data_IF_582092246296
#
_entry.id   IF_582092246296
#
_cell.length_a   1.000
_cell.length_b   1.000
_cell.length_c   1.000
_cell.angle_alpha   90.00
_cell.angle_beta   90.00
_cell.angle_gamma   90.00
#
_symmetry.space_group_name_H-M   'P 1'
#
loop_
_entity.id
_entity.type
_entity.pdbx_description
1 polymer ?
#
# COMPACT_ATOMS: atom_id res chain seq x y z
N UNK A 1 13.10 19.70 -18.24
CA UNK A 1 13.59 18.81 -19.48
C UNK A 1 13.32 17.88 -18.54
N UNK A 2 13.41 16.36 -19.88
CA UNK A 2 12.89 15.10 -19.43
C UNK A 2 14.73 14.71 -19.61
N UNK A 3 15.58 13.96 -18.78
CA UNK A 3 17.01 13.13 -18.90
C UNK A 3 16.83 11.43 -18.67
N UNK A 4 17.45 10.91 -19.64
CA UNK A 4 17.45 9.61 -19.70
C UNK A 4 18.97 8.95 -19.36
N UNK A 5 18.85 8.54 -18.57
CA UNK A 5 20.70 7.40 -18.52
C UNK A 5 20.31 5.59 -19.09
N UNK A 6 20.39 5.54 -19.79
CA UNK A 6 20.51 4.08 -20.56
C UNK A 6 21.46 3.14 -20.61
N UNK A 7 21.97 2.44 -19.98
CA UNK A 7 23.43 1.56 -19.89
C UNK A 7 22.87 0.54 -21.40
N UNK A 8 23.98 0.30 -21.94
CA UNK A 8 24.19 -0.50 -22.92
C UNK A 8 25.51 -1.10 -22.96
N UNK A 9 25.66 -2.36 -22.97
CA UNK A 9 27.09 -2.95 -23.09
C UNK A 9 27.96 -2.21 -21.97
N UNK A 10 27.49 -1.83 -20.63
CA UNK A 10 28.32 -1.62 -19.72
C UNK A 10 28.41 0.13 -20.34
N UNK A 11 28.18 0.31 -21.39
CA UNK A 11 28.57 1.98 -21.90
C UNK A 11 27.24 2.76 -21.62
N UNK A 12 27.36 3.95 -20.83
CA UNK A 12 25.98 4.83 -20.19
C UNK A 12 25.59 6.33 -21.65
N UNK A 13 24.73 5.50 -21.69
CA UNK A 13 24.10 6.59 -23.24
C UNK A 13 22.95 7.87 -22.35
N UNK A 14 23.37 8.59 -22.28
CA UNK A 14 22.89 10.12 -22.26
C UNK A 14 21.76 10.30 -23.42
N UNK A 15 20.78 10.33 -23.14
CA UNK A 15 19.22 10.25 -23.87
C UNK A 15 18.47 11.72 -23.56
N UNK A 16 17.68 12.46 -24.58
CA UNK A 16 16.69 12.98 -24.50
C UNK A 16 16.02 13.18 -25.73
N UNK A 17 15.12 13.66 -25.70
CA UNK A 17 14.12 14.03 -26.62
C UNK A 17 14.19 14.91 -27.72
N UNK A 18 14.65 16.39 -27.27
CA UNK A 18 15.19 17.69 -27.52
C UNK A 18 16.80 17.61 -28.16
N UNK A 19 17.79 16.62 -27.69
CA UNK A 19 18.87 17.05 -27.34
C UNK A 19 19.58 18.38 -27.24
N UNK A 20 19.81 18.18 -25.72
CA UNK A 20 20.39 19.26 -24.81
C UNK A 20 21.64 19.27 -24.34
N UNK A 21 22.47 20.13 -24.56
CA UNK A 21 23.60 20.49 -23.81
C UNK A 21 23.57 20.98 -22.25
N UNK A 22 23.77 20.85 -21.59
CA UNK A 22 23.53 20.66 -20.69
C UNK A 22 25.50 20.51 -19.44
N UNK A 23 25.79 20.32 -18.71
CA UNK A 23 27.29 19.30 -18.23
C UNK A 23 27.44 18.65 -19.25
N UNK A 24 26.52 17.71 -19.76
CA UNK A 24 26.64 16.68 -20.32
C UNK A 24 25.86 16.64 -22.21
N UNK A 25 26.00 16.48 -22.47
CA UNK A 25 25.46 16.09 -23.95
C UNK A 25 23.96 15.04 -23.97
N UNK A 26 22.77 15.59 -24.13
CA UNK A 26 22.50 14.52 -24.08
C UNK A 26 21.48 14.39 -25.29
N UNK A 27 21.83 13.09 -26.25
CA UNK A 27 21.54 12.61 -27.29
C UNK A 27 20.08 12.75 -27.22
N UNK A 28 19.69 13.11 -28.64
CA UNK A 28 18.35 13.52 -29.67
C UNK A 28 17.73 12.07 -29.87
N UNK A 29 17.76 11.04 -28.71
CA UNK A 29 17.67 9.52 -29.64
C UNK A 29 16.35 9.00 -28.88
N UNK A 30 15.56 9.68 -27.86
CA UNK A 30 14.56 8.97 -27.33
C UNK A 30 13.58 9.90 -27.74
N UNK A 31 12.74 8.76 -28.84
CA UNK A 31 11.73 8.76 -29.76
C UNK A 31 10.24 9.22 -28.80
N UNK A 32 10.09 8.09 -27.80
CA UNK A 32 9.05 8.68 -26.94
C UNK A 32 9.21 7.55 -25.75
N UNK A 33 8.24 8.32 -24.79
CA UNK A 33 8.43 7.92 -23.00
C UNK A 33 6.51 7.54 -23.08
N UNK A 34 6.44 6.52 -22.32
CA UNK A 34 4.75 6.71 -21.83
C UNK A 34 4.85 7.66 -20.33
N UNK A 35 3.79 7.94 -20.25
CA UNK A 35 4.19 8.95 -19.06
C UNK A 35 4.23 8.02 -17.72
N UNK A 36 4.86 7.84 -16.90
CA UNK A 36 4.93 7.30 -15.36
C UNK A 36 3.95 7.68 -14.54
N UNK A 37 3.35 6.80 -13.61
CA UNK A 37 2.36 6.88 -12.65
C UNK A 37 2.38 6.63 -11.38
N UNK A 38 1.98 7.28 -10.93
CA UNK A 38 1.96 6.97 -9.28
C UNK A 38 0.10 6.76 -9.15
N UNK A 39 0.10 5.54 -8.56
CA UNK A 39 -1.66 5.43 -8.31
C UNK A 39 -1.83 4.21 -7.26
N UNK A 40 -2.58 4.55 -6.22
CA UNK A 40 -3.28 4.07 -5.31
C UNK A 40 -3.84 2.81 -5.75
N UNK A 41 -3.20 1.32 -5.14
CA UNK A 41 -3.65 -0.06 -5.50
C UNK A 41 -5.00 0.06 -5.07
N UNK A 42 -5.82 0.83 -3.76
CA UNK A 42 -7.33 0.68 -3.49
C UNK A 42 -7.54 2.12 -3.15
N UNK A 43 -8.48 2.68 -3.56
CA UNK A 43 -9.49 4.04 -3.24
C UNK A 43 -9.26 4.17 -1.63
N UNK A 44 -9.10 3.77 -0.54
CA UNK A 44 -9.06 3.65 0.60
C UNK A 44 -7.33 3.66 1.62
N UNK A 45 -6.41 3.54 -0.01
CA UNK A 45 -5.12 3.28 0.63
C UNK A 45 -4.59 2.13 0.10
N UNK A 46 -2.90 1.51 0.82
CA UNK A 46 -2.33 0.84 0.02
C UNK A 46 -1.31 1.52 -0.33
N UNK A 47 -0.34 0.55 -1.31
CA UNK A 47 0.46 1.15 -1.91
C UNK A 47 0.34 1.64 -3.17
N UNK A 48 0.80 3.10 -3.09
CA UNK A 48 1.01 3.95 -4.42
C UNK A 48 2.10 3.49 -5.32
N UNK A 49 2.22 2.77 -5.88
CA UNK A 49 2.84 2.29 -7.10
C UNK A 49 3.33 2.85 -8.17
N UNK A 50 4.40 2.96 -8.67
CA UNK A 50 4.80 3.69 -9.76
C UNK A 50 4.78 2.59 -10.77
N UNK A 51 3.59 2.91 -11.92
CA UNK A 51 3.49 2.43 -13.02
C UNK A 51 4.84 2.96 -14.41
N UNK A 52 5.59 2.00 -14.07
CA UNK A 52 7.02 2.83 -15.12
C UNK A 52 6.75 2.60 -16.40
N UNK A 53 6.11 2.43 -17.37
CA UNK A 53 5.67 2.02 -18.75
C UNK A 53 6.73 2.00 -19.39
N UNK A 54 6.94 2.41 -20.58
CA UNK A 54 7.61 1.60 -21.97
C UNK A 54 8.73 3.44 -22.54
N UNK A 55 9.55 2.83 -23.20
CA UNK A 55 10.43 3.85 -23.62
C UNK A 55 10.69 3.47 -24.59
N UNK A 56 10.78 4.30 -26.06
CA UNK A 56 11.29 3.77 -26.92
C UNK A 56 12.60 4.67 -27.78
N UNK A 57 13.88 4.22 -28.11
CA UNK A 57 15.36 5.20 -28.11
C UNK A 57 14.88 4.88 -29.88
N UNK A 58 15.89 5.46 -30.53
CA UNK A 58 15.86 5.57 -32.00
C UNK A 58 17.28 4.38 -32.92
N UNK A 59 16.96 3.85 -33.68
CA UNK A 59 17.75 2.42 -34.01
C UNK A 59 19.25 3.26 -34.32
N UNK A 60 19.42 3.91 -34.40
CA UNK A 60 21.01 4.74 -34.52
C UNK A 60 21.58 5.03 -33.02
N UNK A 61 20.83 4.40 -32.08
CA UNK A 61 21.95 4.45 -30.59
C UNK A 61 22.72 3.41 -30.62
N UNK A 62 22.25 2.16 -31.56
CA UNK A 62 23.27 1.20 -31.08
C UNK A 62 23.98 0.77 -32.25
N UNK A 63 25.71 0.37 -32.25
CA UNK A 63 26.31 0.43 -33.23
C UNK A 63 25.78 -0.26 -33.94
N UNK A 64 26.59 -1.36 -35.34
CA UNK A 64 26.46 -2.35 -35.63
C UNK A 64 26.55 -3.26 -35.09
N UNK A 65 27.79 -3.72 -34.31
CA UNK A 65 28.32 -4.48 -33.40
C UNK A 65 27.43 -4.82 -32.23
N UNK A 66 26.40 -3.76 -32.05
CA UNK A 66 25.21 -3.92 -30.58
C UNK A 66 24.02 -4.16 -31.23
N UNK A 67 24.10 -5.07 -32.67
CA UNK A 67 22.76 -5.58 -33.16
C UNK A 67 22.53 -7.39 -33.31
N UNK A 68 21.80 -7.63 -32.70
CA UNK A 68 20.68 -7.48 -31.96
C UNK A 68 20.58 -6.53 -30.82
N UNK A 69 20.09 -5.22 -30.67
CA UNK A 69 19.79 -4.59 -29.38
C UNK A 69 19.89 -5.24 -28.11
N UNK A 70 20.48 -4.87 -27.24
CA UNK A 70 21.00 -5.59 -25.79
C UNK A 70 19.27 -5.55 -25.20
N UNK A 71 19.25 -7.12 -24.32
CA UNK A 71 17.59 -7.70 -24.50
C UNK A 71 17.25 -6.90 -23.00
N UNK A 72 18.09 -6.40 -22.08
CA UNK A 72 18.04 -5.62 -20.82
C UNK A 72 19.28 -4.64 -21.08
N UNK A 73 18.72 -3.74 -20.27
CA UNK A 73 20.02 -3.04 -19.55
C UNK A 73 19.42 -2.00 -18.64
N UNK A 74 20.42 -1.40 -17.56
CA UNK A 74 19.86 -0.65 -16.74
C UNK A 74 19.42 1.15 -16.97
N UNK A 75 18.19 1.78 -16.98
CA UNK A 75 17.99 3.10 -17.17
C UNK A 75 17.74 3.63 -16.13
N UNK A 76 17.48 5.05 -15.61
CA UNK A 76 17.35 6.17 -15.09
C UNK A 76 16.80 7.42 -15.61
N UNK A 77 15.61 7.48 -15.04
CA UNK A 77 14.87 8.32 -16.11
C UNK A 77 15.10 9.95 -14.63
N UNK A 78 15.25 11.37 -15.22
CA UNK A 78 15.21 12.00 -14.26
C UNK A 78 14.92 13.40 -14.88
N UNK A 79 14.49 13.97 -13.80
CA UNK A 79 13.62 15.19 -14.11
C UNK A 79 14.28 16.82 -13.90
N UNK A 80 14.81 17.70 -14.77
CA UNK A 80 15.34 18.90 -14.21
C UNK A 80 14.71 19.94 -14.94
N UNK A 81 14.33 21.29 -14.09
CA UNK A 81 13.45 22.40 -14.19
C UNK A 81 14.82 23.47 -15.28
N UNK A 82 16.29 23.06 -14.66
CA UNK A 82 17.12 24.17 -14.66
C UNK A 82 18.65 23.33 -15.05
N UNK A 83 19.22 22.42 -14.30
CA UNK A 83 20.33 22.31 -15.03
C UNK A 83 20.71 20.60 -14.26
N UNK A 84 21.40 19.70 -14.86
CA UNK A 84 21.81 18.75 -15.00
C UNK A 84 22.22 18.27 -13.36
N UNK A 85 22.75 19.00 -12.02
CA UNK A 85 23.47 18.58 -10.75
C UNK A 85 21.59 18.82 -9.87
N UNK A 86 20.60 19.63 -10.44
CA UNK A 86 19.42 19.90 -10.23
C UNK A 86 18.45 18.39 -10.59
N UNK A 87 19.10 17.82 -11.19
CA UNK A 87 18.08 16.80 -11.94
C UNK A 87 17.70 15.27 -10.54
N UNK A 88 16.31 15.98 -10.65
CA UNK A 88 15.31 14.50 -9.53
C UNK A 88 15.20 13.11 -10.48
N UNK A 89 15.74 12.07 -9.72
CA UNK A 89 15.51 11.08 -10.20
C UNK A 89 14.19 10.58 -9.92
N UNK A 90 13.51 10.41 -11.03
CA UNK A 90 12.06 10.15 -11.22
C UNK A 90 11.91 8.56 -10.83
N UNK A 91 12.83 7.39 -11.09
CA UNK A 91 12.41 5.89 -10.88
C UNK A 91 14.03 5.55 -11.38
N UNK A 92 14.47 4.34 -11.12
CA UNK A 92 15.51 3.83 -11.47
C UNK A 92 14.85 2.12 -11.77
N UNK A 93 15.64 1.66 -12.76
CA UNK A 93 15.64 -0.12 -13.29
C UNK A 93 15.73 -0.73 -14.27
N UNK A 94 15.24 -1.71 -14.34
CA UNK A 94 15.88 -2.74 -15.67
C UNK A 94 14.48 -2.57 -16.49
N UNK A 95 15.37 -1.86 -18.27
CA UNK A 95 14.52 -1.93 -19.50
C UNK A 95 14.37 -3.72 -19.79
N UNK A 96 13.51 -3.63 -20.67
CA UNK A 96 13.41 -4.72 -21.46
C UNK A 96 13.03 -4.72 -22.87
N UNK A 97 13.77 -5.62 -23.75
CA UNK A 97 13.32 -5.51 -25.16
C UNK A 97 11.43 -5.77 -25.16
N UNK A 98 10.88 -5.35 -25.61
CA UNK A 98 9.66 -5.55 -25.95
C UNK A 98 9.11 -5.38 -27.56
N UNK A 99 10.03 -4.81 -28.03
CA UNK A 99 9.69 -4.69 -29.44
C UNK A 99 10.57 -4.12 -30.43
N UNK A 100 11.04 -4.81 -31.63
CA UNK A 100 12.10 -3.87 -32.55
C UNK A 100 11.37 -3.61 -33.64
N UNK A 101 11.52 -2.69 -34.01
CA UNK A 101 10.73 -1.68 -35.59
C UNK A 101 11.68 -1.31 -36.30
N UNK A 102 11.67 -1.07 -37.57
CA UNK A 102 12.69 0.06 -38.60
C UNK A 102 12.80 1.36 -37.77
N UNK A 103 11.85 2.03 -37.11
CA UNK A 103 11.94 3.80 -36.49
C UNK A 103 13.08 2.88 -35.11
N UNK A 104 12.74 1.96 -34.82
CA UNK A 104 13.38 2.10 -33.12
C UNK A 104 13.13 0.99 -32.23
N UNK A 105 13.70 0.78 -31.11
CA UNK A 105 13.72 -0.44 -30.16
C UNK A 105 12.90 -0.03 -29.53
N UNK A 106 11.64 -0.33 -29.01
CA UNK A 106 10.86 -0.08 -27.34
C UNK A 106 11.33 -1.13 -26.30
N UNK A 107 11.65 -0.13 -25.45
CA UNK A 107 11.53 -0.95 -23.82
C UNK A 107 10.63 -1.48 -23.28
N UNK A 108 9.88 -1.72 -22.60
CA UNK A 108 9.01 -2.10 -21.27
C UNK A 108 10.31 -1.69 -19.95
N UNK A 109 9.82 -0.59 -18.63
CA UNK A 109 10.87 -0.42 -17.48
C UNK A 109 9.85 -1.31 -16.96
N UNK A 110 10.93 -1.79 -16.16
CA UNK A 110 10.42 -2.54 -15.01
C UNK A 110 11.37 -2.11 -13.58
N UNK A 111 11.05 -1.82 -12.33
CA UNK A 111 11.25 -1.32 -11.13
C UNK A 111 12.49 -2.63 -10.34
N UNK A 112 12.72 -2.84 -9.38
CA UNK A 112 13.19 -3.82 -8.75
C UNK A 112 12.19 -4.80 -8.44
N UNK A 113 12.39 -6.01 -8.39
CA UNK A 113 11.57 -6.99 -8.01
C UNK A 113 11.26 -7.03 -6.52
N UNK A 114 9.67 -6.75 -5.88
CA UNK A 114 9.89 -6.56 -4.53
C UNK A 114 8.87 -7.89 -4.18
N UNK A 115 9.46 -9.08 -5.13
CA UNK A 115 8.58 -10.71 -4.16
C UNK A 115 9.26 -10.97 -3.76
N UNK A 116 9.66 -9.70 -1.95
CA UNK A 116 9.97 -10.46 -1.03
C UNK A 116 9.14 -11.54 -0.31
N UNK A 117 9.61 -12.46 -0.06
CA UNK A 117 8.34 -13.34 1.03
C UNK A 117 8.07 -12.97 2.48
N UNK A 118 6.45 -12.80 2.63
CA UNK A 118 5.89 -12.14 4.14
C UNK A 118 6.64 -13.04 4.94
N UNK A 119 6.87 -14.66 4.85
CA UNK A 119 7.02 -15.60 6.00
C UNK A 119 8.31 -16.09 5.62
N UNK A 120 8.95 -17.09 6.44
CA UNK A 120 9.96 -17.39 6.30
C UNK A 120 9.63 -19.03 6.38
N UNK A 121 9.97 -19.98 4.95
CA UNK A 121 10.03 -21.19 5.17
C UNK A 121 10.83 -22.35 6.03
N UNK A 122 10.00 -23.29 6.32
CA UNK A 122 10.75 -24.43 7.71
C UNK A 122 10.29 -25.51 7.15
N UNK A 123 10.45 -26.21 7.81
CA UNK A 123 10.33 -28.22 7.64
C UNK A 123 9.35 -28.28 8.64
N UNK A 124 8.28 -29.16 8.34
CA UNK A 124 7.32 -29.47 9.32
C UNK A 124 7.27 -30.83 9.88
N UNK A 125 6.72 -31.30 10.84
CA UNK A 125 6.70 -32.56 11.14
C UNK A 125 6.77 -33.33 10.20
N UNK A 126 5.88 -33.37 8.71
CA UNK A 126 5.88 -34.59 7.94
C UNK A 126 6.91 -34.53 7.37
N UNK A 127 8.31 -33.71 6.99
CA UNK A 127 9.07 -33.37 6.44
C UNK A 127 8.76 -32.28 5.19
N UNK A 128 7.75 -31.67 4.97
CA UNK A 128 7.48 -30.85 4.09
C UNK A 128 7.80 -29.23 4.01
N UNK A 129 8.17 -28.80 2.85
CA UNK A 129 8.23 -27.18 3.32
C UNK A 129 7.15 -26.43 3.55
N UNK A 130 6.97 -25.62 4.43
CA UNK A 130 5.79 -24.67 5.05
C UNK A 130 6.19 -23.71 5.27
N UNK A 131 5.15 -22.58 4.94
CA UNK A 131 5.46 -21.44 5.59
C UNK A 131 5.50 -21.39 7.11
N UNK A 132 6.23 -20.56 8.02
CA UNK A 132 6.45 -20.59 9.80
C UNK A 132 5.78 -19.28 10.19
N UNK A 133 4.54 -19.59 10.46
CA UNK A 133 3.57 -18.18 11.10
C UNK A 133 4.31 -17.03 11.86
N UNK A 134 3.85 -15.91 11.14
CA UNK A 134 3.89 -14.76 12.42
C UNK A 134 2.73 -14.39 13.10
N UNK A 135 3.22 -13.56 14.24
CA UNK A 135 1.76 -13.23 14.62
C UNK A 135 2.47 -11.61 14.74
N UNK A 136 1.47 -10.63 14.03
CA UNK A 136 1.27 -9.50 14.62
C UNK A 136 0.44 -8.36 14.91
N UNK A 137 1.36 -8.38 15.93
CA UNK A 137 0.25 -7.97 17.27
C UNK A 137 -0.23 -9.08 18.00
N UNK A 138 -1.44 -8.74 18.93
CA UNK A 138 -2.03 -9.87 19.70
C UNK A 138 -2.86 -10.63 18.99
N UNK A 139 -2.68 -11.89 19.57
CA UNK A 139 -3.38 -13.25 18.59
C UNK A 139 -3.95 -14.18 19.68
N UNK A 140 -5.15 -14.90 19.65
CA UNK A 140 -5.62 -15.62 20.21
C UNK A 140 -6.05 -16.84 19.90
N UNK A 141 -5.85 -18.13 20.90
CA UNK A 141 -6.14 -19.74 20.27
C UNK A 141 -5.56 -19.44 18.62
N UNK A 142 -4.03 -19.25 18.24
CA UNK A 142 -4.18 -19.97 16.97
C UNK A 142 -2.91 -20.70 16.55
N UNK A 143 -2.97 -21.20 15.46
CA UNK A 143 -2.38 -22.82 15.49
C UNK A 143 -0.73 -22.56 15.21
N UNK A 144 0.15 -22.97 15.83
CA UNK A 144 1.63 -23.12 15.58
C UNK A 144 1.32 -24.31 14.55
N UNK A 145 2.89 -24.14 13.95
CA UNK A 145 3.38 -25.01 12.83
C UNK A 145 4.52 -25.91 13.90
N UNK A 146 3.72 -27.50 13.79
CA UNK A 146 4.48 -28.79 14.05
C UNK A 146 6.10 -29.06 13.64
N UNK A 147 6.73 -28.76 14.54
CA UNK A 147 7.98 -28.86 13.83
C UNK A 147 8.57 -30.40 13.88
N UNK A 148 9.52 -30.73 12.91
CA UNK A 148 10.21 -32.31 13.69
C UNK A 148 10.89 -32.10 15.30
N UNK A 149 9.95 -33.44 15.47
CA UNK A 149 10.24 -34.08 17.16
C UNK A 149 11.94 -33.51 17.32
N UNK A 150 12.02 -33.32 18.63
CA UNK A 150 13.29 -33.36 19.49
C UNK A 150 13.87 -34.83 19.06
N UNK A 151 15.55 -34.65 19.04
CA UNK A 151 16.25 -36.53 19.20
C UNK A 151 15.32 -36.64 20.27
N UNK A 152 15.10 -36.12 21.81
CA UNK A 152 14.35 -36.95 22.96
C UNK A 152 13.08 -37.71 22.32
N UNK A 153 12.13 -37.39 21.41
CA UNK A 153 10.96 -37.39 21.03
C UNK A 153 10.00 -36.39 21.35
N UNK A 154 10.43 -35.24 22.03
CA UNK A 154 9.64 -34.20 22.56
C UNK A 154 8.96 -33.75 20.94
N UNK A 155 7.45 -33.12 21.25
CA UNK A 155 6.94 -32.74 19.91
C UNK A 155 7.57 -31.08 20.18
N UNK A 156 7.90 -30.27 19.29
CA UNK A 156 8.38 -29.25 18.86
C UNK A 156 7.40 -28.37 17.85
N UNK A 157 7.15 -27.05 18.22
CA UNK A 157 6.38 -26.49 17.52
C UNK A 157 7.30 -24.64 17.08
N UNK A 158 6.66 -24.29 15.85
CA UNK A 158 7.00 -23.11 15.92
C UNK A 158 6.05 -21.73 16.65
N UNK A 159 6.49 -20.84 17.53
CA UNK A 159 5.97 -19.99 17.95
C UNK A 159 5.41 -19.11 17.52
N UNK A 160 5.37 -18.68 16.51
CA UNK A 160 5.32 -17.96 14.86
C UNK A 160 5.70 -16.24 15.79
N UNK A 161 7.14 -15.97 16.19
CA UNK A 161 7.14 -14.72 16.54
C UNK A 161 6.61 -14.30 17.69
N UNK A 162 5.83 -14.86 18.50
CA UNK A 162 5.14 -14.41 19.98
C UNK A 162 6.39 -14.38 20.71
N UNK A 163 6.14 -13.01 21.32
CA UNK A 163 7.31 -12.49 22.14
C UNK A 163 6.99 -13.07 24.01
N UNK A 164 7.75 -12.54 24.13
CA UNK A 164 7.90 -12.15 26.10
C UNK A 164 7.91 -13.98 26.68
N UNK A 165 7.63 -13.79 28.06
CA UNK A 165 7.69 -15.07 29.05
C UNK A 165 6.86 -16.15 29.17
N UNK A 166 7.09 -17.06 28.71
CA UNK A 166 5.79 -18.31 28.75
C UNK A 166 5.46 -17.94 30.01
N UNK A 167 3.80 -18.47 29.83
CA UNK A 167 2.73 -18.32 31.37
C UNK A 167 2.51 -16.38 31.41
N UNK A 168 3.19 -15.76 31.27
CA UNK A 168 2.99 -14.38 31.75
C UNK A 168 3.03 -13.31 30.54
N UNK A 169 3.23 -13.39 29.29
CA UNK A 169 3.05 -12.70 28.19
C UNK A 169 2.64 -13.46 27.16
N UNK A 170 2.69 -15.07 27.31
CA UNK A 170 2.09 -15.58 26.30
C UNK A 170 1.53 -17.19 26.63
N UNK A 171 0.46 -17.90 26.56
CA UNK A 171 0.39 -19.05 26.58
C UNK A 171 -0.01 -20.19 25.54
N UNK A 172 0.11 -21.40 25.82
CA UNK A 172 0.11 -22.53 25.48
C UNK A 172 -1.00 -23.34 25.78
N UNK A 173 -2.10 -24.37 25.14
CA UNK A 173 -3.29 -24.49 25.39
C UNK A 173 -3.13 -25.86 24.28
N UNK A 174 -3.64 -26.77 25.37
CA UNK A 174 -4.56 -28.19 24.59
C UNK A 174 -5.78 -28.27 24.55
N UNK A 175 -6.19 -28.03 23.45
CA UNK A 175 -8.01 -28.18 23.48
C UNK A 175 -8.40 -26.48 24.12
N UNK A 176 -7.60 -25.71 24.17
CA UNK A 176 -8.29 -24.65 24.68
C UNK A 176 -8.18 -24.86 26.36
N UNK A 177 -6.87 -25.78 27.27
CA UNK A 177 -6.72 -25.72 28.39
C UNK A 177 -5.09 -25.75 28.43
N UNK A 178 -4.82 -24.37 29.43
CA UNK A 178 -3.69 -23.83 29.13
C UNK A 178 -2.93 -25.18 30.15
N UNK A 179 -1.46 -25.61 28.95
CA UNK A 179 -0.60 -26.67 29.71
C UNK A 179 0.71 -25.98 29.57
N UNK A 180 0.84 -24.62 29.55
CA UNK A 180 1.81 -23.86 29.65
C UNK A 180 3.32 -24.57 30.60
N UNK A 181 2.61 -25.61 31.96
CA UNK A 181 3.24 -26.08 32.54
C UNK A 181 4.02 -27.48 32.17
N UNK A 182 3.67 -27.79 30.64
CA UNK A 182 4.38 -28.26 30.17
C UNK A 182 5.33 -28.08 28.86
N UNK A 183 5.65 -26.86 28.74
CA UNK A 183 5.84 -26.12 27.79
C UNK A 183 7.48 -25.79 28.19
N UNK A 184 8.49 -25.63 27.22
CA UNK A 184 9.69 -25.66 27.43
C UNK A 184 9.95 -24.54 26.19
N UNK A 185 10.69 -23.48 26.07
CA UNK A 185 11.18 -22.65 25.45
C UNK A 185 12.61 -23.28 25.12
N UNK A 186 12.73 -23.74 24.09
CA UNK A 186 14.33 -24.41 23.76
C UNK A 186 15.22 -23.80 22.36
N UNK A 187 14.53 -22.82 21.90
CA UNK A 187 14.66 -22.30 20.74
C UNK A 187 14.03 -20.78 20.76
N UNK A 188 15.22 -19.80 19.76
CA UNK A 188 14.13 -18.76 19.60
C UNK A 188 13.15 -18.86 18.14
N UNK A 189 11.59 -18.49 18.75
CA UNK A 189 10.43 -19.31 17.98
C UNK A 189 10.24 -20.36 18.04
N UNK A 190 10.86 -21.60 19.26
CA UNK A 190 10.45 -22.54 19.30
C UNK A 190 10.39 -23.02 20.65
N UNK A 191 8.93 -23.64 20.85
CA UNK A 191 8.75 -24.50 22.22
C UNK A 191 8.88 -25.94 21.71
N UNK A 192 9.06 -26.84 22.96
CA UNK A 192 8.49 -28.03 22.64
C UNK A 192 7.36 -28.20 23.96
N UNK A 193 6.87 -29.30 23.55
CA UNK A 193 6.01 -30.14 25.10
C UNK A 193 6.63 -31.44 25.74
N UNK A 194 6.67 -31.38 26.79
CA UNK A 194 7.11 -32.27 27.85
C UNK A 194 6.25 -33.68 27.72
N UNK A 195 4.83 -33.37 27.65
CA UNK A 195 3.80 -34.48 27.33
C UNK A 195 3.04 -34.34 26.12
N UNK A 196 2.41 -35.20 25.72
CA UNK A 196 1.67 -35.18 24.04
C UNK A 196 0.78 -35.31 24.56
N UNK A 197 -0.23 -33.87 23.67
CA UNK A 197 -0.76 -32.74 23.93
C UNK A 197 -2.40 -34.63 22.89
N UNK A 198 -3.56 -34.38 23.84
CA UNK A 198 -4.38 -34.71 23.55
C UNK A 198 -5.38 -34.67 22.32
N UNK A 199 -5.66 -32.94 22.19
CA UNK A 199 -6.02 -32.63 21.05
C UNK A 199 -5.47 -31.13 20.26
N UNK A 200 -5.94 -29.94 19.97
CA UNK A 200 -5.37 -29.42 19.19
C UNK A 200 -4.32 -28.24 20.01
N UNK A 201 -3.16 -28.44 19.73
CA UNK A 201 -2.29 -27.26 20.43
C UNK A 201 -2.84 -25.49 19.88
N UNK A 202 -2.86 -25.21 20.24
CA UNK A 202 -3.16 -23.04 19.99
C UNK A 202 -2.29 -22.67 20.93
N UNK A 203 -1.91 -21.28 20.28
CA UNK A 203 -1.34 -20.24 21.26
C UNK A 203 -2.02 -19.29 21.18
N UNK A 204 -1.86 -18.19 22.39
CA UNK A 204 -2.71 -16.97 22.59
C UNK A 204 -1.12 -15.96 23.14
N UNK A 205 -0.99 -14.72 22.33
CA UNK A 205 -0.19 -14.08 22.94
C UNK A 205 0.67 -12.79 21.90
N UNK A 206 1.27 -11.70 22.45
CA UNK A 206 1.55 -10.60 21.25
C UNK A 206 2.88 -11.13 20.61
N UNK A 207 2.74 -10.78 18.98
CA UNK A 207 3.88 -10.84 17.74
C UNK A 207 4.79 -9.38 18.69
N UNK A 208 5.78 -8.92 18.31
CA UNK A 208 7.04 -7.94 18.39
C UNK A 208 6.16 -6.60 17.73
N UNK A 209 5.70 -6.98 16.39
CA UNK A 209 5.34 -5.47 15.84
C UNK A 209 3.76 -5.74 15.77
N UNK A 210 3.14 -4.74 16.65
CA UNK A 210 1.99 -4.34 17.30
C UNK A 210 1.32 -3.18 16.68
N UNK A 211 1.62 -2.23 15.93
CA UNK A 211 1.22 -1.17 14.91
C UNK A 211 1.45 -1.24 13.65
N UNK A 212 0.50 -0.68 12.36
CA UNK A 212 1.04 -0.54 11.26
C UNK A 212 2.61 0.37 11.15
N UNK A 213 2.87 1.29 12.16
CA UNK A 213 4.04 1.48 11.66
C UNK A 213 5.48 0.46 12.06
N UNK A 214 5.12 0.00 13.42
CA UNK A 214 6.13 -1.27 13.53
C UNK A 214 6.17 -2.53 12.48
N UNK A 215 5.25 -2.71 12.18
CA UNK A 215 5.60 -3.52 10.42
C UNK A 215 5.91 -2.95 9.69
N UNK A 216 5.63 -1.85 9.46
CA UNK A 216 6.11 -0.98 7.92
C UNK A 216 7.84 -1.06 8.70
N UNK A 217 7.79 -0.88 9.86
CA UNK A 217 9.44 0.02 9.90
C UNK A 217 10.42 -1.54 10.06
N UNK A 218 9.95 -3.06 11.06
CA UNK A 218 10.06 -4.14 10.42
C UNK A 218 10.64 -4.74 9.13
N UNK A 219 9.78 -4.58 8.17
CA UNK A 219 9.67 -4.76 6.65
C UNK A 219 10.72 -4.24 6.12
N UNK A 220 11.02 -2.99 6.39
CA UNK A 220 11.90 -2.08 5.75
C UNK A 220 13.72 -2.47 6.27
N UNK A 221 13.72 -3.25 7.30
CA UNK A 221 14.20 -3.62 7.90
C UNK A 221 15.37 -4.51 6.65
N UNK A 222 16.75 -3.85 6.54
CA UNK A 222 18.19 -4.39 6.04
C UNK A 222 17.98 -6.27 5.35
N UNK A 223 16.97 -6.83 5.94
CA UNK A 223 17.11 -8.28 5.31
C UNK A 223 15.74 -8.33 4.58
N UNK A 224 14.81 -7.55 4.69
CA UNK A 224 13.56 -7.72 4.18
C UNK A 224 13.68 -6.29 2.39
N UNK A 225 12.89 -5.55 2.98
CA UNK A 225 13.05 -4.59 1.24
C UNK A 225 14.47 -3.86 1.78
N UNK A 226 14.83 -3.34 2.84
CA UNK A 226 16.23 -2.69 2.52
C UNK A 226 15.79 -0.70 2.12
N UNK A 227 14.65 -0.50 3.04
CA UNK A 227 14.57 0.92 2.55
C UNK A 227 15.10 2.02 3.77
N UNK A 228 14.89 3.16 3.61
CA UNK A 228 14.88 4.06 5.07
C UNK A 228 13.62 3.77 5.32
N UNK A 229 12.79 4.49 6.60
CA UNK A 229 11.87 4.38 6.75
C UNK A 229 11.06 5.28 7.09
N UNK A 230 10.52 6.33 6.32
CA UNK A 230 9.83 7.98 6.79
C UNK A 230 8.60 7.57 7.54
N UNK A 231 7.51 7.55 8.36
CA UNK A 231 6.71 8.00 8.81
C UNK A 231 6.51 9.49 9.58
N UNK A 232 7.11 10.67 9.05
CA UNK A 232 6.63 11.83 9.54
C UNK A 232 5.28 12.05 9.44
N UNK A 233 4.82 11.42 8.24
CA UNK A 233 2.83 12.23 7.64
C UNK A 233 2.14 10.90 8.77
N UNK A 234 2.68 9.71 9.06
CA UNK A 234 1.87 8.97 9.62
C UNK A 234 0.75 9.45 10.80
N UNK A 235 -0.02 8.42 11.22
CA UNK A 235 -1.39 8.89 11.83
C UNK A 235 -0.43 8.68 13.22
N UNK A 236 -0.37 10.37 14.04
CA UNK A 236 -0.24 10.26 15.67
C UNK A 236 0.12 8.89 16.63
N UNK A 237 -1.25 8.35 16.56
CA UNK A 237 -1.60 6.90 17.21
C UNK A 237 -1.36 5.70 15.91
N UNK A 238 -0.77 5.17 15.50
CA UNK A 238 -0.39 3.92 14.76
C UNK A 238 -1.52 3.17 15.04
N UNK A 239 -2.52 2.51 14.03
CA UNK A 239 -3.54 1.85 14.80
C UNK A 239 -3.04 0.17 14.97
N UNK A 240 -3.42 -0.60 15.80
CA UNK A 240 -3.21 -1.63 16.10
C UNK A 240 -3.51 -2.90 15.30
N UNK A 241 -2.53 -3.78 15.17
CA UNK A 241 -2.34 -4.90 14.22
C UNK A 241 -2.95 -6.18 15.47
N UNK A 242 -3.61 -7.21 14.73
CA UNK A 242 -3.69 -8.45 15.40
C UNK A 242 -4.17 -9.54 14.60
N UNK A 243 -3.41 -9.84 13.68
CA UNK A 243 -3.36 -10.46 12.77
C UNK A 243 -2.17 -11.95 13.00
N UNK A 244 -2.11 -13.31 12.69
CA UNK A 244 -1.98 -14.31 12.65
C UNK A 244 -1.83 -14.44 10.91
N UNK A 245 -0.73 -14.16 10.21
CA UNK A 245 0.07 -14.42 9.45
C UNK A 245 0.55 -15.88 9.02
N UNK A 246 -0.23 -17.40 8.34
CA UNK A 246 -0.17 -18.64 8.15
C UNK A 246 0.40 -19.07 6.62
N UNK A 247 0.20 -18.36 5.99
CA UNK A 247 0.06 -18.30 4.14
C UNK A 247 0.87 -17.43 4.14
N UNK A 248 1.94 -18.02 3.08
CA UNK A 248 3.28 -17.26 1.98
C UNK A 248 2.36 -15.90 1.39
N UNK A 249 2.50 -14.96 1.70
CA UNK A 249 2.56 -13.70 0.31
C UNK A 249 3.54 -12.70 -0.21
N UNK A 250 3.14 -12.44 -0.85
CA UNK A 250 4.08 -11.10 -1.35
C UNK A 250 4.39 -10.04 0.21
N UNK A 251 5.51 -9.68 0.53
CA UNK A 251 5.39 -8.96 1.67
C UNK A 251 4.74 -7.08 1.42
N UNK A 252 5.41 -6.73 -0.06
CA UNK A 252 4.22 -5.54 -0.15
C UNK A 252 2.98 -5.43 -0.75
N UNK A 253 2.46 -7.43 -0.65
CA UNK A 253 1.20 -7.11 -0.97
C UNK A 253 0.22 -6.62 0.29
N UNK A 254 0.72 -7.61 1.22
CA UNK A 254 0.18 -7.48 2.62
C UNK A 254 0.65 -6.19 3.04
N UNK A 255 1.50 -5.54 3.16
CA UNK A 255 1.40 -4.26 3.53
C UNK A 255 0.39 -3.56 2.86
N UNK A 256 0.35 -3.83 1.46
CA UNK A 256 -0.37 -2.60 0.83
C UNK A 256 -1.83 -3.03 1.34
N UNK A 257 -2.26 -4.10 1.48
CA UNK A 257 -3.64 -4.48 2.14
C UNK A 257 -4.38 -4.50 3.73
N UNK A 258 -2.77 -4.12 4.44
CA UNK A 258 -2.88 -3.37 5.60
C UNK A 258 -3.20 -1.97 5.65
N UNK A 259 -2.46 -1.24 4.75
CA UNK A 259 -2.10 0.06 5.01
C UNK A 259 -3.52 0.84 4.40
N UNK A 260 -4.29 0.18 3.59
CA UNK A 260 -5.78 -0.05 2.82
C UNK A 260 -6.79 0.21 3.79
N UNK A 261 -6.71 -1.32 5.08
CA UNK A 261 -7.52 -1.77 5.92
C UNK A 261 -7.54 -0.67 6.63
N UNK A 262 -6.15 0.43 7.03
CA UNK A 262 -6.39 1.40 8.38
C UNK A 262 -6.40 2.80 7.52
N UNK A 263 -6.73 3.08 6.39
CA UNK A 263 -6.36 4.22 5.64
C UNK A 263 -5.23 4.85 5.93
N UNK A 264 -3.71 4.35 5.35
CA UNK A 264 -2.73 4.83 5.27
C UNK A 264 -2.64 4.19 3.85
N UNK A 265 -1.41 5.06 3.48
CA UNK A 265 -0.81 5.22 2.13
C UNK A 265 0.62 4.91 2.53
N UNK A 266 1.52 4.14 1.37
CA UNK A 266 2.63 3.98 1.40
C UNK A 266 3.15 4.25 -0.07
N UNK A 267 4.58 4.41 -0.08
CA UNK A 267 5.06 4.97 -1.63
C UNK A 267 6.76 5.11 -1.25
N UNK A 268 7.16 4.63 -2.81
CA UNK A 268 9.16 4.57 -2.52
C UNK A 268 9.59 5.87 -3.10
N UNK A 269 10.38 6.24 -2.61
CA UNK A 269 11.33 7.25 -2.90
C UNK A 269 12.60 7.56 -2.69
N UNK A 270 13.04 7.48 -3.94
CA UNK A 270 14.75 7.67 -3.85
C UNK A 270 15.31 6.56 -2.82
N UNK A 271 14.82 5.65 -2.42
CA UNK A 271 15.67 4.42 -1.49
C UNK A 271 14.53 4.67 -0.11
N UNK A 272 14.01 5.31 0.13
CA UNK A 272 12.99 5.62 1.04
C UNK A 272 11.69 5.19 1.10
N UNK A 273 10.88 4.55 1.87
CA UNK A 273 9.33 3.93 1.87
C UNK A 273 9.31 4.94 2.90
N UNK A 274 7.89 5.84 2.28
CA UNK A 274 7.35 7.18 3.45
C UNK A 274 6.18 6.18 3.48
N UNK A 275 5.74 6.19 5.01
CA UNK A 275 4.02 6.05 5.13
C UNK A 275 3.30 7.48 5.35
N UNK A 276 2.14 7.64 5.19
CA UNK A 276 1.66 8.50 5.12
C UNK A 276 -0.04 8.29 5.95
N UNK A 277 -0.50 9.12 6.67
CA UNK A 277 -2.04 8.74 6.79
C UNK A 277 -2.82 9.45 5.96
N UNK A 278 -3.81 8.87 4.92
CA UNK A 278 -4.59 9.58 4.39
C UNK A 278 -5.46 10.63 4.73
N UNK A 279 -5.57 10.77 5.90
CA UNK A 279 -6.22 12.37 6.43
C UNK A 279 -5.14 13.05 6.21
N UNK A 280 -3.91 12.89 6.88
CA UNK A 280 -2.82 13.86 6.72
C UNK A 280 -2.27 14.51 5.53
N UNK A 281 -1.73 15.85 5.62
CA UNK A 281 -0.89 16.01 4.46
C UNK A 281 0.12 16.02 4.17
N UNK A 282 0.83 15.28 3.00
CA UNK A 282 2.05 14.99 3.02
C UNK A 282 2.92 15.87 2.32
N UNK A 283 3.08 17.42 2.93
CA UNK A 283 3.02 18.69 2.41
C UNK A 283 2.02 18.85 1.74
N UNK A 284 1.94 20.40 1.41
CA UNK A 284 1.06 21.26 0.48
C UNK A 284 2.06 22.17 -0.34
N UNK A 285 1.21 22.20 -1.50
CA UNK A 285 1.27 23.96 -2.24
C UNK A 285 0.41 24.62 -2.72
N UNK A 286 1.00 25.88 -3.15
CA UNK A 286 -0.36 26.92 -3.46
C UNK A 286 -0.52 27.20 -5.17
N UNK A 287 -1.20 26.92 -5.78
CA UNK A 287 -1.22 26.65 -7.28
C UNK A 287 -1.90 28.34 -7.47
N UNK A 288 -0.94 29.35 -7.53
CA UNK A 288 -1.71 30.52 -7.66
C UNK A 288 -1.36 31.74 -8.77
N UNK A 289 -0.23 30.91 -10.22
CA UNK A 289 -0.32 31.34 -11.40
C UNK A 289 -0.98 30.71 -12.47
N UNK A 290 -1.86 30.26 -12.00
CA UNK A 290 -2.94 29.13 -13.37
C UNK A 290 -4.39 29.83 -12.63
N UNK A 291 -4.77 30.51 -13.23
CA UNK A 291 -6.10 30.60 -12.67
C UNK A 291 -7.45 29.98 -13.51
N UNK A 292 -7.08 29.27 -14.17
CA UNK A 292 -7.78 28.49 -14.96
C UNK A 292 -8.42 27.37 -14.71
N UNK A 293 -8.32 27.02 -13.72
CA UNK A 293 -8.69 24.85 -14.06
C UNK A 293 -10.17 24.95 -13.40
N UNK A 294 -11.11 25.11 -14.48
CA UNK A 294 -12.52 24.84 -14.35
C UNK A 294 -12.78 23.35 -13.11
N UNK A 295 -12.68 23.36 -12.19
CA UNK A 295 -12.96 22.50 -11.51
C UNK A 295 -13.83 21.62 -11.34
N UNK A 296 -13.70 20.32 -11.82
CA UNK A 296 -14.83 19.32 -12.00
C UNK A 296 -14.81 18.77 -11.14
N UNK A 297 -15.87 18.23 -10.37
CA UNK A 297 -16.13 17.12 -8.71
C UNK A 297 -16.87 15.98 -9.44
N UNK A 298 -16.51 15.01 -9.42
CA UNK A 298 -17.29 14.05 -9.98
C UNK A 298 -17.47 13.09 -8.31
N UNK A 299 -18.71 13.54 -8.17
CA UNK A 299 -19.51 11.86 -7.05
C UNK A 299 -19.41 10.66 -7.24
N UNK A 300 -18.45 9.70 -6.58
CA UNK A 300 -18.23 8.24 -6.92
C UNK A 300 -19.95 8.25 -6.73
N UNK A 301 -20.24 6.76 -7.45
CA UNK A 301 -21.26 5.92 -6.71
C UNK A 301 -21.18 5.66 -5.06
N UNK A 302 -21.91 6.33 -3.88
CA UNK A 302 -21.68 6.21 -2.65
C UNK A 302 -21.50 4.54 -2.62
N UNK A 303 -20.82 4.27 -1.40
CA UNK A 303 -20.86 3.22 -0.39
C UNK A 303 -22.30 2.91 0.11
N UNK A 304 -22.80 2.35 -0.09
CA UNK A 304 -23.85 1.96 1.15
C UNK A 304 -23.41 1.02 2.15
N UNK A 305 -22.73 -0.15 2.07
CA UNK A 305 -22.82 -0.84 3.53
C UNK A 305 -21.07 -1.06 3.03
N UNK A 306 -20.00 -1.38 4.28
CA UNK A 306 -18.59 -1.92 3.99
C UNK A 306 -19.42 -3.19 5.25
N UNK A 307 -18.63 -4.26 5.42
CA UNK A 307 -18.45 -5.70 6.03
C UNK A 307 -17.35 -5.88 5.93
N UNK A 308 -17.32 -6.23 7.76
CA UNK A 308 -16.01 -7.17 7.90
C UNK A 308 -16.51 -7.96 8.62
N UNK A 309 -15.77 -9.29 7.97
CA UNK A 309 -15.44 -10.24 8.95
C UNK A 309 -14.36 -11.17 9.51
N UNK A 310 -14.56 -11.67 10.32
CA UNK A 310 -13.08 -12.27 11.02
C UNK A 310 -13.72 -13.65 11.80
N UNK A 311 -12.39 -14.13 12.72
CA UNK A 311 -12.88 -14.96 13.20
C UNK A 311 -11.77 -15.14 14.98
N UNK A 312 -12.94 -15.66 15.85
CA UNK A 312 -12.22 -15.64 16.96
C UNK A 312 -12.21 -16.59 18.16
N UNK A 313 -11.29 -17.39 18.48
CA UNK A 313 -11.33 -17.97 19.27
C UNK A 313 -11.64 -18.15 20.41
N UNK A 314 -12.71 -19.24 21.01
CA UNK A 314 -13.17 -19.43 22.55
C UNK A 314 -12.74 -20.50 22.98
N UNK A 315 -12.06 -20.61 23.77
CA UNK A 315 -11.76 -21.81 24.82
C UNK A 315 -12.89 -22.46 25.79
N UNK A 316 -13.51 -23.76 25.92
CA UNK A 316 -14.60 -24.37 27.00
C UNK A 316 -14.77 -25.63 26.46
N UNK A 317 -15.63 -26.46 27.00
CA UNK A 317 -16.40 -27.51 26.99
C UNK A 317 -17.65 -27.20 26.12
N UNK A 318 -17.42 -27.46 25.35
CA UNK A 318 -18.84 -27.25 23.87
C UNK A 318 -19.20 -29.06 23.73
N UNK A 319 -20.66 -29.29 23.78
CA UNK A 319 -20.98 -29.99 23.01
C UNK A 319 -21.52 -30.36 21.09
N UNK A 320 -21.25 -31.20 20.79
CA UNK A 320 -21.25 -31.18 19.41
C UNK A 320 -22.14 -31.37 19.35
N UNK A 321 -23.03 -30.12 17.69
CA UNK A 321 -24.49 -30.14 17.46
C UNK A 321 -24.79 -31.07 17.12
N UNK A 322 -25.52 -32.26 17.65
CA UNK A 322 -26.56 -33.27 17.31
C UNK A 322 -26.69 -34.77 17.64
N UNK A 323 -25.28 -34.94 18.79
CA UNK A 323 -25.06 -36.27 19.55
C UNK A 323 -25.08 -36.20 20.75
N UNK A 324 -25.97 -37.28 21.49
CA UNK A 324 -26.12 -37.04 23.27
C UNK A 324 -24.85 -37.79 23.71
N UNK A 325 -23.56 -37.25 23.16
CA UNK A 325 -21.91 -37.24 23.69
C UNK A 325 -22.05 -35.98 24.85
N UNK A 326 -21.26 -36.56 25.73
CA UNK A 326 -20.26 -35.70 26.63
C UNK A 326 -19.71 -34.44 26.14
N UNK A 327 -19.69 -33.20 26.68
CA UNK A 327 -19.09 -32.27 26.19
C UNK A 327 -17.66 -32.36 26.36
N UNK A 328 -17.16 -32.32 24.58
CA UNK A 328 -15.61 -32.39 24.85
C UNK A 328 -15.16 -30.75 25.09
N UNK A 329 -13.79 -30.84 25.66
CA UNK A 329 -12.76 -29.61 25.80
C UNK A 329 -12.48 -29.36 24.50
N UNK A 330 -12.44 -28.39 23.68
CA UNK A 330 -11.87 -27.49 22.76
C UNK A 330 -12.00 -26.08 22.34
N UNK A 331 -11.28 -25.56 21.05
CA UNK A 331 -11.11 -24.38 20.83
C UNK A 331 -12.50 -23.92 19.82
N UNK A 332 -13.41 -23.36 20.56
CA UNK A 332 -14.81 -22.81 19.37
C UNK A 332 -14.05 -22.03 18.51
N UNK A 333 -14.17 -21.43 17.38
CA UNK A 333 -13.77 -20.54 16.39
C UNK A 333 -15.34 -20.19 15.81
N UNK A 334 -15.52 -19.22 16.23
CA UNK A 334 -17.03 -18.52 15.66
C UNK A 334 -16.51 -16.90 14.60
N UNK A 335 -17.46 -17.66 13.72
CA UNK A 335 -17.26 -15.98 12.78
C UNK A 335 -17.84 -14.94 13.15
N UNK A 336 -17.39 -13.83 13.71
CA UNK A 336 -17.94 -12.96 13.65
C UNK A 336 -18.16 -11.44 12.44
N UNK A 337 -19.19 -10.71 12.50
CA UNK A 337 -19.40 -9.99 11.27
C UNK A 337 -19.88 -8.55 12.15
N UNK A 338 -19.44 -7.13 11.03
CA UNK A 338 -19.67 -5.84 11.73
C UNK A 338 -20.15 -5.01 10.41
N UNK A 339 -20.88 -4.56 10.55
CA UNK A 339 -21.14 -4.17 9.09
C UNK A 339 -21.53 -2.34 9.81
N UNK A 340 -20.84 -2.12 8.80
CA UNK A 340 -21.19 0.08 8.20
C UNK A 340 -22.08 0.33 7.47
N UNK A 341 -22.91 0.79 8.01
CA UNK A 341 -24.03 1.70 6.67
C UNK A 341 -23.52 3.39 6.80
N UNK A 342 -23.67 2.91 5.24
CA UNK A 342 -23.14 5.30 5.47
C UNK A 342 -24.95 5.87 5.49
N UNK A 343 -24.49 7.08 5.13
CA UNK A 343 -26.37 7.92 5.07
C UNK A 343 -26.45 7.60 3.82
N UNK A 344 -26.02 6.64 2.98
CA UNK A 344 -26.68 6.83 1.63
C UNK A 344 -26.99 5.23 1.81
N UNK A 345 -28.42 5.36 1.34
CA UNK A 345 -29.45 3.71 1.74
C UNK A 345 -28.91 3.07 -0.25
N UNK A 346 -27.98 3.45 -0.68
CA UNK A 346 -28.04 2.96 -2.10
C UNK A 346 -26.72 3.02 -2.47
N UNK A 347 -26.13 2.33 -3.26
CA UNK A 347 -24.44 2.27 -3.61
C UNK A 347 -24.22 0.70 -3.83
N UNK A 348 -22.94 0.98 -3.61
CA UNK A 348 -21.96 -1.00 -3.54
C UNK A 348 -21.76 -0.93 -2.49
N UNK A 349 -22.26 -2.37 -2.02
CA UNK A 349 -21.69 -3.03 -0.91
C UNK A 349 -20.21 -3.52 -1.32
N UNK A 350 -19.27 -3.14 0.14
CA UNK A 350 -17.87 -3.58 -0.08
C UNK A 350 -17.50 -4.90 1.19
N UNK A 351 -16.31 -5.59 0.60
CA UNK A 351 -16.00 -6.42 1.95
C UNK A 351 -15.31 -6.38 2.19
N UNK A 352 -14.21 -6.02 3.20
CA UNK A 352 -13.38 -5.71 3.81
C UNK A 352 -12.65 -7.16 4.62
N UNK A 353 -11.05 -7.23 4.19
CA UNK A 353 -10.61 -7.93 5.78
C UNK A 353 -9.91 -7.23 6.80
N UNK A 354 -10.30 -7.38 7.73
CA UNK A 354 -9.83 -6.88 8.95
C UNK A 354 -8.36 -7.31 9.37
N UNK A 355 -7.39 -6.11 9.82
CA UNK A 355 -6.14 -6.51 10.27
C UNK A 355 -6.37 -6.75 12.08
N UNK A 356 -7.36 -6.91 12.29
CA UNK A 356 -7.52 -7.28 13.56
C UNK A 356 -8.50 -7.63 13.91
N UNK A 357 -8.31 -8.28 15.42
CA UNK A 357 -10.08 -9.14 15.66
C UNK A 357 -10.76 -7.89 16.67
N UNK A 358 -9.84 -7.40 16.86
CA UNK A 358 -10.92 -6.12 18.14
C UNK A 358 -11.70 -5.25 17.50
N UNK A 359 -13.29 -5.84 17.62
CA UNK A 359 -14.27 -4.90 17.17
C UNK A 359 -14.13 -3.74 17.09
N UNK A 360 -13.65 -3.33 18.11
CA UNK A 360 -13.81 -1.48 18.75
C UNK A 360 -12.99 -0.88 17.45
N UNK A 361 -11.98 -1.73 16.69
CA UNK A 361 -10.81 -1.30 16.13
C UNK A 361 -11.32 -1.72 14.86
N UNK A 362 -11.73 -2.42 14.48
CA UNK A 362 -12.49 -2.81 13.17
C UNK A 362 -13.46 -1.85 12.72
N UNK A 363 -14.18 -1.46 13.46
CA UNK A 363 -15.30 -0.59 14.36
C UNK A 363 -14.33 0.70 13.11
N UNK A 364 -13.82 1.16 13.97
CA UNK A 364 -12.93 2.69 13.70
C UNK A 364 -12.48 2.40 12.15
N UNK A 365 -11.61 1.46 11.79
CA UNK A 365 -11.25 1.48 10.67
C UNK A 365 -12.33 1.45 9.43
N UNK A 366 -13.65 0.68 9.62
CA UNK A 366 -14.60 0.63 8.95
C UNK A 366 -14.73 2.13 8.36
N UNK A 367 -15.35 3.47 9.81
CA UNK A 367 -15.65 4.60 9.95
C UNK A 367 -14.77 5.78 9.37
N UNK A 368 -13.64 5.39 8.91
CA UNK A 368 -12.31 5.56 8.77
C UNK A 368 -12.68 5.73 7.06
N UNK A 369 -12.39 4.31 6.44
CA UNK A 369 -12.70 3.58 4.95
C UNK A 369 -13.82 4.64 4.69
N UNK A 370 -14.82 4.39 4.86
CA UNK A 370 -16.31 5.39 4.80
C UNK A 370 -16.07 6.47 4.61
N UNK A 371 -15.62 7.45 5.53
CA UNK A 371 -14.95 9.22 5.24
C UNK A 371 -14.27 8.84 4.43
N UNK A 372 -13.09 8.28 3.73
CA UNK A 372 -12.51 8.45 3.19
C UNK A 372 -13.19 8.11 1.18
N UNK A 373 -13.81 6.89 1.48
CA UNK A 373 -13.89 6.58 0.06
C UNK A 373 -15.56 7.20 0.09
N UNK A 374 -16.11 8.49 0.62
CA UNK A 374 -17.43 9.35 0.18
C UNK A 374 -16.60 10.93 0.11
N UNK A 375 -15.37 10.77 0.19
CA UNK A 375 -14.85 12.27 -0.30
C UNK A 375 -15.10 12.81 -2.08
N UNK A 376 -15.36 13.64 -2.12
CA UNK A 376 -15.33 13.99 -3.75
C UNK A 376 -14.42 14.18 -4.33
N UNK A 377 -14.53 13.45 -5.78
CA UNK A 377 -13.15 13.05 -6.19
C UNK A 377 -13.25 14.13 -7.04
N UNK A 378 -11.76 15.34 -6.78
CA UNK A 378 -11.84 16.11 -8.53
C UNK A 378 -11.25 15.37 -9.96
N UNK A 379 -11.64 16.10 -10.72
CA UNK A 379 -11.09 15.53 -12.08
C UNK A 379 -9.83 15.89 -12.17
N UNK A 380 -8.84 15.26 -12.72
CA UNK A 380 -7.47 15.27 -12.88
C UNK A 380 -7.02 16.92 -13.38
N UNK A 381 -6.52 17.19 -12.50
CA UNK A 381 -5.66 18.69 -11.92
C UNK A 381 -4.78 18.72 -13.42
N UNK A 382 -4.38 19.33 -14.37
CA UNK A 382 -3.54 19.63 -14.76
C UNK A 382 -2.46 20.49 -14.59
N UNK A 383 -1.49 20.49 -14.00
CA UNK A 383 -0.45 21.47 -14.17
C UNK A 383 0.94 21.77 -14.69
N UNK A 384 1.97 22.23 -15.26
CA UNK A 384 2.51 22.21 -15.82
C UNK A 384 3.96 21.99 -14.94
N UNK A 385 5.34 21.47 -15.47
CA UNK A 385 6.14 20.67 -14.43
C UNK A 385 7.05 22.17 -13.78
N UNK A 386 6.40 22.35 -12.84
CA UNK A 386 7.37 23.97 -12.52
C UNK A 386 7.81 23.22 -10.72
N UNK A 387 9.05 23.86 -10.55
CA UNK A 387 9.23 23.30 -9.01
C UNK A 387 9.70 21.92 -9.08
N UNK A 388 9.41 21.62 -7.79
CA UNK A 388 9.84 20.08 -7.21
C UNK A 388 8.50 18.83 -7.75
N UNK A 389 8.94 17.58 -7.94
CA UNK A 389 8.01 16.90 -8.60
C UNK A 389 7.14 16.67 -7.32
N UNK A 390 6.00 16.46 -7.77
CA UNK A 390 4.68 16.19 -6.76
C UNK A 390 5.16 14.48 -5.99
N UNK A 391 4.25 14.66 -5.09
CA UNK A 391 4.57 13.17 -4.12
C UNK A 391 3.02 12.91 -3.84
N UNK A 392 3.11 11.44 -3.85
CA UNK A 392 1.85 10.88 -3.20
C UNK A 392 1.26 11.38 -1.99
N UNK A 393 -0.15 11.72 -1.73
CA UNK A 393 -0.80 12.19 -0.77
C UNK A 393 -0.17 14.05 -0.07
N UNK A 394 0.51 14.58 -0.84
CA UNK A 394 0.69 15.67 -1.12
C UNK A 394 -1.00 16.52 -1.34
N UNK A 395 -0.74 17.71 -0.77
CA UNK A 395 -1.97 18.85 -0.91
C UNK A 395 -2.05 19.77 -1.85
N UNK A 396 -2.37 20.06 -2.80
CA UNK A 396 -3.03 21.12 -4.34
C UNK A 396 -3.79 22.05 -3.91
N UNK A 397 -3.62 23.24 -3.25
CA UNK A 397 -4.33 24.27 -2.97
C UNK A 397 -4.53 25.16 -4.36
N UNK A 398 -5.53 25.66 -5.37
CA UNK A 398 -5.77 26.46 -6.18
C UNK A 398 -7.08 27.20 -5.85
N UNK A 399 -7.27 28.39 -6.63
CA UNK A 399 -8.44 29.02 -7.10
C UNK A 399 -9.23 28.55 -8.18
N UNK A 400 -10.83 28.32 -8.02
CA UNK A 400 -11.34 28.34 -9.49
C UNK A 400 -11.71 29.85 -9.70
N UNK A 401 -11.30 30.68 -10.51
CA UNK A 401 -12.14 32.01 -11.08
C UNK A 401 -13.23 31.47 -12.37
N UNK A 402 -13.10 30.23 -12.23
CA UNK A 402 -13.83 30.21 -13.88
C UNK A 402 -15.92 30.16 -13.21
N UNK A 403 -15.22 29.74 -11.65
CA UNK A 403 -16.65 30.22 -10.83
C UNK A 403 -17.34 31.38 -10.69
N UNK A 404 -18.35 31.91 -10.21
CA UNK A 404 -19.09 33.49 -10.10
C UNK A 404 -18.28 34.11 -9.11
N UNK A 405 -17.56 33.64 -8.36
CA UNK A 405 -16.60 33.96 -7.07
C UNK A 405 -15.31 33.06 -7.14
N UNK A 406 -14.15 33.47 -7.13
CA UNK A 406 -12.55 32.88 -6.50
C UNK A 406 -13.25 31.95 -5.63
N UNK A 407 -12.81 30.95 -6.39
CA UNK A 407 -13.00 29.70 -4.77
C UNK A 407 -11.69 28.25 -4.77
N UNK A 408 -11.82 28.68 -3.49
CA UNK A 408 -9.97 28.17 -2.85
C UNK A 408 -10.71 26.66 -2.67
N UNK A 409 -9.83 25.74 -3.60
CA UNK A 409 -9.79 24.58 -3.76
C UNK A 409 -9.15 23.43 -3.01
N UNK A 410 -8.98 22.32 -2.88
CA UNK A 410 -8.06 21.39 -2.61
C UNK A 410 -8.08 20.27 -3.27
N UNK A 411 -6.62 19.37 -3.57
CA UNK A 411 -6.91 18.24 -4.02
C UNK A 411 -5.61 17.49 -3.32
N UNK A 412 -5.88 16.19 -3.14
CA UNK A 412 -5.10 15.19 -2.69
C UNK A 412 -4.40 14.74 -3.44
N UNK A 413 -3.01 14.52 -3.84
CA UNK A 413 -2.64 13.74 -5.23
C UNK A 413 -2.49 12.02 -4.64
N UNK A 414 -3.64 11.35 -5.25
CA UNK A 414 -3.68 9.95 -5.46
C UNK A 414 -3.28 8.93 -6.36
N UNK A 415 -3.48 10.31 -7.53
CA UNK A 415 -2.87 9.62 -8.93
C UNK A 415 -1.99 10.57 -9.34
N UNK A 416 -1.39 10.58 -9.51
CA UNK A 416 -0.11 11.53 -10.94
C UNK A 416 0.50 10.87 -11.92
N UNK A 417 0.13 11.37 -12.65
CA UNK A 417 0.72 11.41 -14.17
C UNK A 417 1.21 11.95 -14.93
N UNK A 418 3.04 11.80 -14.84
CA UNK A 418 3.90 12.89 -15.72
C UNK A 418 3.92 12.64 -16.95
N UNK A 419 2.61 13.62 -17.52
CA UNK A 419 2.64 13.57 -19.25
C UNK A 419 3.56 14.32 -19.60
N UNK A 420 5.00 14.15 -19.96
CA UNK A 420 5.51 14.60 -20.55
C UNK A 420 5.75 15.08 -21.87
N UNK A 421 4.83 14.63 -22.84
CA UNK A 421 4.48 14.74 -23.92
C UNK A 421 3.59 16.28 -24.34
N UNK A 422 2.90 16.73 -23.04
CA UNK A 422 2.05 17.83 -22.83
C UNK A 422 2.76 19.07 -21.85
N UNK A 423 4.25 18.65 -21.59
CA UNK A 423 4.57 19.35 -20.02
C UNK A 423 4.17 19.43 -19.03
N UNK A 424 2.72 18.59 -18.66
CA UNK A 424 2.04 18.36 -17.85
C UNK A 424 2.25 17.21 -16.75
N UNK A 425 1.61 17.57 -15.72
CA UNK A 425 1.31 16.60 -14.58
C UNK A 425 -0.12 16.51 -14.15
N UNK A 426 -0.53 15.35 -14.45
CA UNK A 426 -2.22 15.41 -14.23
C UNK A 426 -2.40 14.52 -12.61
N UNK A 427 -2.77 15.32 -12.00
CA UNK A 427 -3.02 14.64 -10.27
C UNK A 427 -4.28 14.66 -10.14
N UNK A 428 -4.93 13.37 -9.53
CA UNK A 428 -6.41 13.10 -9.71
C UNK A 428 -6.33 12.70 -8.09
N UNK A 429 -7.47 12.22 -7.58
CA UNK A 429 -7.74 12.03 -5.52
C UNK A 429 -8.98 13.11 -5.38
N UNK A 430 -8.92 12.85 -4.14
CA UNK A 430 -10.29 13.58 -3.02
C UNK A 430 -9.68 14.68 -3.00
N UNK A 431 -10.88 15.61 -3.15
CA UNK A 431 -10.71 17.19 -3.06
C UNK A 431 -11.81 17.69 -1.93
N UNK A 432 -11.44 19.17 -1.57
CA UNK A 432 -12.03 19.28 -0.89
C UNK A 432 -12.32 21.48 -1.72
N UNK A 433 -13.84 21.41 -1.31
CA UNK A 433 -14.05 23.17 -1.58
C UNK A 433 -14.02 23.37 -0.23
N UNK A 434 -12.83 24.42 -0.34
CA UNK A 434 -12.95 25.37 1.33
C UNK A 434 -14.37 25.83 1.36
N UNK A 435 -15.12 25.74 2.18
CA UNK A 435 -16.30 26.00 2.72
C UNK A 435 -16.11 27.83 2.09
N UNK A 436 -16.76 28.11 1.10
CA UNK A 436 -17.08 29.16 0.91
C UNK A 436 -17.98 30.45 2.37
N UNK A 437 -17.24 30.89 2.65
CA UNK A 437 -17.55 31.71 4.23
C UNK A 437 -19.04 32.34 4.00
N UNK A 438 -19.80 31.73 4.59
CA UNK A 438 -21.63 31.77 4.68
C UNK A 438 -21.67 30.92 3.57
N UNK A 439 -22.64 29.81 3.69
CA UNK A 439 -24.04 29.75 2.99
C UNK A 439 -24.17 28.63 1.71
N UNK A 440 -23.26 28.16 1.16
CA UNK A 440 -23.28 26.97 0.60
C UNK A 440 -24.32 25.48 0.83
N UNK A 441 -25.31 25.70 0.20
CA UNK A 441 -26.33 25.02 0.12
C UNK A 441 -26.39 23.67 -0.75
N UNK A 442 -25.73 22.66 -0.30
CA UNK A 442 -26.23 21.25 -1.16
C UNK A 442 -27.73 21.13 -1.45
N UNK A 443 -28.68 21.03 -2.88
CA UNK A 443 -30.00 20.56 -3.05
C UNK A 443 -30.03 19.04 -2.75
N UNK A 444 -31.34 18.62 -2.73
CA UNK A 444 -31.90 17.71 -2.97
C UNK A 444 -31.55 16.38 -3.99
N UNK A 445 -31.16 17.32 -5.44
CA UNK A 445 -31.14 16.54 -6.51
C UNK A 445 -29.63 16.21 -6.96
N UNK A 446 -28.54 16.82 -6.18
CA UNK A 446 -27.03 16.30 -6.32
C UNK A 446 -26.95 16.80 -7.64
N UNK A 447 -27.35 17.54 -8.61
CA UNK A 447 -26.61 17.61 -9.56
C UNK A 447 -25.83 19.27 -9.59
N UNK A 448 -25.78 20.08 -8.65
CA UNK A 448 -25.15 21.60 -8.09
C UNK A 448 -24.92 21.59 -7.04
N UNK A 449 -24.07 22.17 -6.30
CA UNK A 449 -24.07 22.98 -5.24
C UNK A 449 -24.44 24.78 -5.69
N UNK A 450 -25.51 25.36 -5.21
CA UNK A 450 -25.81 26.91 -5.11
C UNK A 450 -25.14 27.58 -4.40
N UNK A 451 -24.50 28.40 -5.03
CA UNK A 451 -23.82 29.78 -4.42
C UNK A 451 -24.75 30.49 -3.53
N UNK A 452 -24.51 31.24 -2.92
CA UNK A 452 -25.52 32.69 -2.03
C UNK A 452 -25.38 33.35 -3.01
N UNK A 453 -24.75 33.80 -4.02
CA UNK A 453 -24.48 34.46 -5.03
C UNK A 453 -25.10 34.18 -6.67
N UNK A 454 -26.13 32.57 -6.49
CA UNK A 454 -26.59 32.88 -7.44
C UNK A 454 -25.46 31.79 -8.91
N UNK A 455 -24.63 31.59 -8.76
CA UNK A 455 -23.59 30.23 -9.06
C UNK A 455 -23.83 28.69 -8.87
N UNK A 456 -23.71 28.23 -9.98
CA UNK A 456 -23.50 26.69 -9.79
C UNK A 456 -22.69 26.21 -9.84
N UNK A 457 -21.67 25.22 -9.25
CA UNK A 457 -21.00 24.84 -9.31
C UNK A 457 -21.61 23.13 -9.97
N UNK A 458 -21.29 23.02 -11.17
CA UNK A 458 -22.01 21.31 -11.99
C UNK A 458 -21.21 20.52 -10.88
N UNK A 459 -21.85 18.84 -10.48
CA UNK A 459 -22.05 17.75 -9.92
C UNK A 459 -21.80 16.74 -11.10
N UNK A 460 -20.88 16.57 -11.52
CA UNK A 460 -21.12 14.99 -12.93
C UNK A 460 -21.31 14.06 -11.86
N UNK A 461 -23.05 13.16 -12.38
CA UNK A 461 -22.97 12.28 -11.51
C UNK A 461 -22.33 11.09 -12.38
#
# INVERSE_FOLDING_TARGET
MLLFEFTINGELNRLSREGIRLTHWWKNKLLSFSSPQYQLQYDQGGYCRLGWGDFKVAKNLFAAADWPPPINGVVAAKYTATTEEAAETLFTGMAHVKAISREGVLYGIFGDDEAVDLLTEGTNYDGDTVPLPRAFGAVTYVNPVQLANAGGGNQRWDLGHIQGTEHVDWHCFDDGVDICANVENVAANVFELNTVPVGEVTLSGTGEDTTVKDIMEWACGASYLNYTFDHANDRPTSPNVAKWADKQAVMVDFLSLMCAGFTHLFYRKSGTLHLVDMFLDNGARTLTEIKYYPSKYKYRTPISEINASWQVGEAGSWSQPGGGAAAAVYVKRTDKETTRSSAYPYGNEMDIVPMTDVRADIDTALDNIMTVLHKPKSSPLAIPFIGNLPVPGEKFNYPDTSLGHDTDLGIWARTIVFAFDNEEIRIEGEGTIAAIAAGALLMEDGAYLLLESGGKILLEA
#
